data_IF_926553926457
#
_entry.id   IF_926553926457
#
_cell.length_a   1.000
_cell.length_b   1.000
_cell.length_c   1.000
_cell.angle_alpha   90.00
_cell.angle_beta   90.00
_cell.angle_gamma   90.00
#
_symmetry.space_group_name_H-M   'P 1'
#
loop_
_entity.id
_entity.type
_entity.pdbx_description
1 polymer ?
#
# COMPACT_ATOMS: atom_id res chain seq x y z
N UNK A 1 -5.45 -3.04 -7.36
CA UNK A 1 -6.87 -2.63 -7.56
C UNK A 1 -6.82 -1.56 -8.55
N UNK A 2 -8.62 -2.02 -9.25
CA UNK A 2 -8.45 -0.96 -10.70
C UNK A 2 -9.96 -0.05 -10.15
N UNK A 3 -9.75 1.20 -11.16
CA UNK A 3 -11.02 1.61 -10.93
C UNK A 3 -11.07 2.36 -12.49
N UNK A 4 -11.97 3.09 -13.01
CA UNK A 4 -12.29 3.71 -14.18
C UNK A 4 -12.21 5.65 -14.05
N UNK A 5 -11.42 6.02 -15.07
CA UNK A 5 -11.78 7.56 -15.09
C UNK A 5 -13.36 7.91 -15.61
N UNK A 6 -13.28 9.22 -16.03
CA UNK A 6 -14.42 9.31 -16.21
C UNK A 6 -15.24 9.09 -17.94
N UNK A 7 -13.87 9.15 -18.60
CA UNK A 7 -13.94 9.04 -19.96
C UNK A 7 -13.73 7.28 -19.89
N UNK A 8 -14.43 6.21 -19.09
CA UNK A 8 -14.02 4.85 -19.17
C UNK A 8 -12.85 4.36 -18.87
N UNK A 9 -11.74 4.72 -19.32
CA UNK A 9 -10.64 4.59 -19.34
C UNK A 9 -9.63 3.87 -18.18
N UNK A 10 -9.38 2.56 -17.73
CA UNK A 10 -9.31 1.83 -16.71
C UNK A 10 -7.46 2.05 -15.95
N UNK A 11 -8.07 2.50 -14.85
CA UNK A 11 -6.43 2.79 -13.95
C UNK A 11 -6.34 1.56 -13.08
N UNK A 12 -4.80 1.27 -12.62
CA UNK A 12 -4.78 0.95 -11.37
C UNK A 12 -4.06 1.10 -10.51
N UNK A 13 -4.06 0.14 -9.50
CA UNK A 13 -3.58 0.87 -8.00
C UNK A 13 -2.73 -0.08 -7.52
N UNK A 14 -1.76 0.15 -7.00
CA UNK A 14 -0.63 -1.03 -6.11
C UNK A 14 -0.64 -0.49 -4.99
N UNK A 15 -0.88 -1.16 -4.24
CA UNK A 15 -1.15 -0.42 -2.29
C UNK A 15 0.14 -1.37 -1.87
N UNK A 16 0.73 -0.71 -1.27
CA UNK A 16 2.06 -1.21 -0.03
C UNK A 16 1.75 -1.40 1.27
N UNK A 17 0.86 -1.59 2.16
CA UNK A 17 1.06 -1.49 3.44
C UNK A 17 2.55 -2.39 4.08
N UNK A 18 2.46 -1.57 5.56
CA UNK A 18 3.52 -1.90 6.53
C UNK A 18 2.93 -3.26 7.58
N UNK A 19 3.39 -4.17 7.38
CA UNK A 19 2.62 -5.16 8.74
C UNK A 19 2.73 -5.24 9.97
N UNK A 20 3.67 -4.08 10.04
CA UNK A 20 4.15 -3.98 12.04
C UNK A 20 3.14 -2.54 12.16
N UNK A 21 3.19 -1.93 11.45
CA UNK A 21 2.72 -0.72 12.14
C UNK A 21 1.42 -0.46 11.03
N UNK A 22 1.00 -0.86 10.27
CA UNK A 22 -0.57 -0.87 9.33
C UNK A 22 -0.09 0.74 8.68
N UNK A 23 1.03 1.31 8.57
CA UNK A 23 1.30 2.41 7.47
C UNK A 23 1.23 2.02 6.22
N UNK A 24 0.26 2.80 5.70
CA UNK A 24 0.59 3.07 3.88
C UNK A 24 1.39 3.46 3.22
N UNK A 25 2.44 2.84 2.80
CA UNK A 25 3.91 3.01 2.33
C UNK A 25 3.67 3.68 1.16
N UNK A 26 2.60 3.15 0.35
CA UNK A 26 2.45 3.65 -0.84
C UNK A 26 1.28 3.33 -1.51
N UNK A 27 0.79 4.35 -2.29
CA UNK A 27 -0.33 3.39 -3.21
C UNK A 27 0.08 4.25 -4.77
N UNK A 28 0.53 3.65 -5.67
CA UNK A 28 0.82 3.89 -7.00
C UNK A 28 -0.24 3.64 -7.74
N UNK A 29 -0.17 4.59 -8.61
CA UNK A 29 -1.33 5.02 -9.53
C UNK A 29 -0.62 4.83 -10.83
N UNK A 30 -1.77 3.86 -11.80
CA UNK A 30 -1.04 4.10 -13.51
C UNK A 30 -1.92 3.29 -14.00
N UNK A 31 -1.85 3.94 -15.77
CA UNK A 31 -2.79 2.82 -16.61
C UNK A 31 -2.22 1.85 -16.46
N UNK A 32 -0.88 1.60 -16.19
CA UNK A 32 -0.59 -0.04 -16.00
C UNK A 32 0.87 0.26 -15.16
N UNK A 33 1.08 -1.37 -14.67
CA UNK A 33 1.71 -1.05 -13.65
C UNK A 33 2.84 -2.50 -13.68
N UNK A 34 3.61 -2.41 -14.53
CA UNK A 34 4.50 -4.00 -14.76
C UNK A 34 5.17 -3.67 -13.82
N UNK A 35 5.70 -5.22 -13.78
CA UNK A 35 6.95 -5.46 -12.63
C UNK A 35 7.89 -4.37 -12.32
N UNK A 36 9.00 -3.88 -12.99
CA UNK A 36 9.68 -3.15 -13.26
C UNK A 36 9.42 -1.85 -12.46
N UNK A 37 8.04 -1.37 -12.69
CA UNK A 37 7.57 -0.38 -11.77
C UNK A 37 7.32 -0.61 -10.77
N UNK A 38 6.83 -1.54 -10.25
CA UNK A 38 6.34 -2.06 -8.81
C UNK A 38 7.82 -2.49 -7.97
N UNK A 39 8.99 -2.75 -9.05
CA UNK A 39 10.37 -2.76 -8.39
C UNK A 39 10.80 -1.42 -7.91
N UNK A 40 10.30 -0.19 -8.94
CA UNK A 40 10.73 0.95 -8.70
C UNK A 40 10.29 1.31 -7.46
N UNK A 41 9.03 1.25 -7.42
CA UNK A 41 8.33 2.20 -5.91
C UNK A 41 8.77 1.30 -4.92
N UNK A 42 9.25 -0.25 -4.93
CA UNK A 42 9.73 -0.45 -3.63
C UNK A 42 11.13 -0.20 -3.19
N UNK A 43 11.52 0.24 -4.45
CA UNK A 43 13.12 0.71 -4.02
C UNK A 43 12.85 2.11 -3.20
N UNK A 44 12.15 2.64 -3.59
CA UNK A 44 11.40 4.25 -3.53
C UNK A 44 11.32 4.27 -1.81
N UNK A 45 10.64 2.95 -1.78
CA UNK A 45 9.98 3.07 -0.35
C UNK A 45 11.08 2.29 1.24
N UNK A 46 11.73 1.79 0.48
CA UNK A 46 12.90 1.07 0.88
C UNK A 46 14.10 2.23 1.59
N UNK A 47 14.59 3.12 0.45
CA UNK A 47 14.93 4.25 -0.09
C UNK A 47 14.70 4.98 1.32
N UNK A 48 13.65 5.65 1.83
CA UNK A 48 13.22 6.52 2.96
C UNK A 48 12.93 6.07 4.03
N UNK A 49 12.31 4.45 4.14
CA UNK A 49 11.83 3.81 4.98
C UNK A 49 12.61 2.86 5.52
N UNK A 50 13.63 2.45 5.01
CA UNK A 50 14.44 1.25 4.95
C UNK A 50 14.10 0.14 4.60
N UNK A 51 14.58 -1.22 4.92
CA UNK A 51 14.21 -2.47 4.86
C UNK A 51 13.15 -3.35 5.42
N UNK A 52 11.94 -3.03 4.98
CA UNK A 52 10.94 -4.33 6.27
C UNK A 52 11.61 -5.57 5.40
N UNK A 53 10.63 -5.86 6.84
CA UNK A 53 10.99 -7.39 7.21
C UNK A 53 10.16 -7.93 5.85
N UNK A 54 8.75 -7.53 6.15
CA UNK A 54 7.84 -8.00 5.67
C UNK A 54 7.01 -7.57 4.53
N UNK A 55 6.37 -7.20 3.61
CA UNK A 55 5.54 -6.24 2.60
C UNK A 55 4.31 -6.75 2.46
N UNK A 56 2.75 -6.10 2.69
CA UNK A 56 1.72 -7.06 1.82
C UNK A 56 1.26 -6.27 0.59
N UNK A 57 0.63 -7.12 -0.22
CA UNK A 57 0.59 -5.87 -1.31
C UNK A 57 -0.55 -7.00 -2.00
N UNK A 58 -1.26 -6.07 -2.67
CA UNK A 58 -2.59 -6.43 -3.77
C UNK A 58 -1.93 -7.89 -4.55
N UNK A 59 -2.81 -8.78 -4.71
CA UNK A 59 -2.12 -9.79 -5.64
C UNK A 59 -2.77 -9.75 -7.12
N UNK A 60 -2.04 -9.00 -7.95
CA UNK A 60 -2.55 -8.85 -9.25
C UNK A 60 -1.65 -9.56 -10.07
N UNK A 61 -2.10 -10.28 -11.41
CA UNK A 61 -0.85 -10.65 -12.40
C UNK A 61 0.05 -10.16 -12.52
N UNK A 62 0.15 -9.12 -12.74
CA UNK A 62 1.03 -8.44 -13.12
C UNK A 62 2.00 -7.70 -12.52
N UNK A 63 1.88 -8.02 -10.80
CA UNK A 63 2.54 -8.03 -9.45
C UNK A 63 3.70 -9.34 -9.31
N UNK A 64 3.34 -10.18 -9.96
CA UNK A 64 3.56 -11.49 -9.48
C UNK A 64 4.39 -12.05 -10.70
N UNK A 65 6.16 -11.66 -10.65
CA UNK A 65 6.92 -11.72 -11.81
C UNK A 65 8.14 -12.77 -11.11
N UNK A 66 8.51 -13.25 -11.63
CA UNK A 66 10.17 -13.60 -11.38
C UNK A 66 11.25 -12.83 -10.76
N UNK A 67 11.12 -11.66 -11.67
CA UNK A 67 12.13 -10.36 -11.24
C UNK A 67 11.89 -9.64 -10.00
N UNK A 68 10.48 -9.77 -9.59
CA UNK A 68 10.11 -9.20 -7.98
C UNK A 68 10.34 -9.99 -7.19
N UNK A 69 10.00 -11.76 -7.60
CA UNK A 69 10.36 -12.22 -6.23
C UNK A 69 11.97 -12.29 -6.50
N UNK A 70 13.02 -12.03 -7.21
CA UNK A 70 14.12 -12.33 -6.97
C UNK A 70 14.50 -11.26 -6.10
N UNK A 71 14.29 -9.75 -6.57
CA UNK A 71 14.61 -8.53 -5.87
C UNK A 71 13.97 -8.72 -4.58
N UNK A 72 13.35 -9.45 -4.18
CA UNK A 72 12.42 -9.14 -2.91
C UNK A 72 13.41 -10.62 -1.69
N UNK A 73 14.14 -11.84 -2.63
CA UNK A 73 14.77 -12.25 -2.17
C UNK A 73 16.07 -11.59 -1.94
N UNK A 74 16.70 -11.21 -2.65
CA UNK A 74 18.17 -10.23 -2.38
C UNK A 74 18.07 -9.69 -1.50
N UNK A 75 17.18 -8.82 -1.00
CA UNK A 75 17.00 -7.80 -0.16
C UNK A 75 16.36 -8.71 1.20
N UNK A 76 15.96 -9.86 1.43
CA UNK A 76 15.56 -10.38 2.73
C UNK A 76 14.37 -10.14 3.05
N UNK A 77 13.37 -9.77 2.06
CA UNK A 77 11.93 -9.16 2.08
C UNK A 77 11.10 -10.15 1.66
N UNK A 78 10.21 -10.16 2.69
CA UNK A 78 9.29 -11.18 2.84
C UNK A 78 8.18 -10.59 1.92
N UNK A 79 7.61 -11.02 0.69
CA UNK A 79 6.68 -10.69 0.44
C UNK A 79 5.20 -11.38 0.51
N UNK A 80 4.04 -10.55 0.62
CA UNK A 80 2.94 -11.74 0.87
C UNK A 80 1.81 -10.83 -0.02
N UNK A 81 1.59 -11.69 -1.26
CA UNK A 81 0.45 -11.14 -1.77
C UNK A 81 -1.17 -11.82 -1.22
N UNK A 82 -2.09 -11.00 -1.66
CA UNK A 82 -3.26 -11.10 -1.17
C UNK A 82 -4.15 -12.12 -2.16
N UNK A 83 -4.19 -13.33 -1.91
CA UNK A 83 -5.56 -13.77 -2.80
C UNK A 83 -6.78 -13.69 -2.52
N UNK A 84 -7.82 -13.19 -3.86
CA UNK A 84 -8.96 -12.79 -2.89
C UNK A 84 -9.50 -14.27 -3.18
N UNK A 85 -10.68 -13.96 -1.88
CA UNK A 85 -11.68 -14.98 -1.43
C UNK A 85 -11.15 -15.64 -0.49
N UNK A 86 -9.71 -15.44 0.12
CA UNK A 86 -9.02 -16.47 0.92
C UNK A 86 -9.59 -15.78 2.61
N UNK A 87 -10.37 -15.90 3.28
CA UNK A 87 -10.93 -15.21 4.54
C UNK A 87 -10.35 -15.33 5.49
N UNK A 88 -8.97 -16.05 5.79
CA UNK A 88 -8.31 -15.88 6.81
C UNK A 88 -6.91 -14.99 6.96
N UNK A 89 -6.60 -14.51 5.73
CA UNK A 89 -5.65 -14.11 5.57
C UNK A 89 -5.82 -12.67 5.43
N UNK A 90 -4.87 -11.61 6.30
CA UNK A 90 -4.50 -10.24 6.28
C UNK A 90 -6.18 -9.53 6.15
N UNK A 91 -6.74 -9.67 7.04
CA UNK A 91 -8.28 -9.03 6.80
C UNK A 91 -8.06 -7.11 7.13
N UNK A 92 -6.23 -6.73 7.43
CA UNK A 92 -6.20 -5.28 7.87
C UNK A 92 -6.18 -4.85 6.42
N UNK A 93 -5.48 -5.32 5.10
CA UNK A 93 -4.94 -5.12 4.49
C UNK A 93 -5.95 -5.24 3.50
N UNK A 94 -7.05 -6.47 3.34
CA UNK A 94 -8.29 -6.11 2.88
C UNK A 94 -9.19 -5.03 3.08
N UNK A 95 -9.36 -5.06 4.52
CA UNK A 95 -10.06 -3.66 5.27
C UNK A 95 -9.65 -2.26 4.74
N UNK A 96 -8.28 -2.12 4.44
CA UNK A 96 -7.27 -0.95 3.88
C UNK A 96 -7.78 -0.41 2.80
N UNK A 97 -8.18 -2.11 1.98
CA UNK A 97 -8.44 -1.87 0.60
C UNK A 97 -9.52 -1.02 0.18
N UNK A 98 -10.49 -2.09 1.27
CA UNK A 98 -11.59 -1.36 1.22
C UNK A 98 -11.99 0.00 1.45
N UNK A 99 -11.28 0.93 2.66
CA UNK A 99 -11.22 1.80 2.64
C UNK A 99 -10.99 2.80 2.42
N UNK A 100 -10.15 2.60 1.36
CA UNK A 100 -9.51 3.61 0.20
C UNK A 100 -10.71 3.55 -0.40
N UNK A 101 -10.98 1.92 -1.29
CA UNK A 101 -11.84 2.70 -2.25
C UNK A 101 -13.06 3.08 -1.91
N UNK A 102 -13.49 3.11 -0.51
CA UNK A 102 -14.91 3.85 -0.16
C UNK A 102 -14.33 5.04 -0.13
N UNK A 103 -13.69 5.95 0.67
CA UNK A 103 -13.23 7.23 0.91
C UNK A 103 -12.76 7.85 -0.22
N UNK A 104 -12.41 7.42 -1.45
CA UNK A 104 -11.26 7.87 -2.30
C UNK A 104 -12.33 7.35 -4.31
N UNK A 105 -11.72 6.49 -4.09
CA UNK A 105 -12.48 6.02 -5.77
C UNK A 105 -14.09 5.81 -5.60
N UNK A 106 -14.57 5.53 -4.75
CA UNK A 106 -16.31 5.15 -5.00
C UNK A 106 -16.62 7.03 -4.69
N UNK A 107 -16.01 7.59 -3.95
CA UNK A 107 -16.63 9.24 -3.44
C UNK A 107 -16.31 10.45 -4.61
N UNK A 108 -15.47 9.88 -5.43
CA UNK A 108 -14.95 11.11 -6.92
C UNK A 108 -15.53 10.42 -8.49
N UNK A 109 -15.53 11.21 -8.98
CA UNK A 109 -15.30 10.75 -10.37
C UNK A 109 -14.25 11.43 -11.06
N UNK A 110 -13.25 11.12 -11.26
CA UNK A 110 -11.78 11.12 -11.60
C UNK A 110 -11.86 11.62 -13.16
N UNK A 111 -11.72 13.06 -13.79
CA UNK A 111 -11.22 13.21 -15.14
C UNK A 111 -9.76 12.78 -15.31
N UNK A 112 -8.85 12.88 -14.50
CA UNK A 112 -7.38 12.76 -14.80
C UNK A 112 -6.75 11.69 -13.94
N UNK A 113 -5.88 11.27 -13.98
CA UNK A 113 -4.72 10.55 -13.31
C UNK A 113 -4.19 11.63 -12.05
N UNK A 114 -3.91 12.64 -12.10
CA UNK A 114 -3.64 13.62 -11.98
C UNK A 114 -4.30 13.85 -10.22
N UNK A 115 -5.71 13.69 -10.52
CA UNK A 115 -6.72 14.43 -9.66
C UNK A 115 -6.76 12.86 -8.53
N UNK A 116 -6.77 11.38 -9.00
CA UNK A 116 -6.77 10.31 -8.46
C UNK A 116 -5.76 10.86 -7.64
N UNK A 117 -4.47 10.72 -7.96
CA UNK A 117 -2.84 10.77 -7.17
C UNK A 117 -2.68 12.04 -6.18
N UNK A 118 -3.12 13.13 -6.56
CA UNK A 118 -3.73 14.17 -5.41
C UNK A 118 -4.15 13.79 -4.06
N UNK A 119 -5.74 13.39 -4.65
CA UNK A 119 -6.53 13.04 -3.45
C UNK A 119 -5.75 12.16 -2.92
N UNK A 120 -5.31 10.85 -3.35
CA UNK A 120 -4.57 9.40 -2.37
C UNK A 120 -3.86 10.24 -1.76
N UNK A 121 -2.75 11.24 -2.09
CA UNK A 121 -2.00 11.35 -1.27
C UNK A 121 -2.10 12.12 0.33
N UNK A 122 -2.88 13.26 -0.48
CA UNK A 122 -3.75 14.01 0.85
C UNK A 122 -4.29 12.90 1.91
N UNK A 123 -4.74 11.52 1.72
CA UNK A 123 -5.52 10.50 2.12
C UNK A 123 -4.61 9.55 2.57
N UNK A 124 -3.30 9.67 2.46
CA UNK A 124 -2.35 8.55 2.71
C UNK A 124 -1.52 9.12 4.14
N UNK A 125 -1.25 10.58 3.75
CA UNK A 125 -1.04 11.66 4.80
C UNK A 125 -2.02 11.18 6.06
N UNK A 126 -3.30 11.59 5.61
CA UNK A 126 -4.18 11.64 7.18
C UNK A 126 -4.42 9.99 7.33
N UNK A 127 -4.43 9.59 6.80
CA UNK A 127 -4.34 8.10 7.21
C UNK A 127 -2.97 7.28 8.32
N UNK A 128 -2.00 7.79 7.61
CA UNK A 128 -0.89 7.57 8.47
C UNK A 128 -0.96 8.39 9.70
N UNK A 129 -1.15 9.48 9.55
CA UNK A 129 -0.80 10.97 11.04
C UNK A 129 -2.13 11.14 11.75
N UNK A 130 -3.08 10.75 11.04
CA UNK A 130 -3.81 10.89 11.84
C UNK A 130 -5.34 10.29 12.33
N UNK A 131 -5.08 9.01 11.42
CA UNK A 131 -6.37 7.75 11.94
C UNK A 131 -5.99 6.83 13.13
N UNK A 132 -6.78 6.60 14.07
CA UNK A 132 -5.96 5.53 14.89
C UNK A 132 -6.88 3.98 14.30
N UNK A 133 -6.03 3.55 15.02
CA UNK A 133 -6.25 1.87 14.61
C UNK A 133 -6.76 1.33 16.07
N UNK A 134 -7.72 0.07 15.74
CA UNK A 134 -7.54 -0.19 17.17
C UNK A 134 -6.84 -1.41 17.46
N UNK A 135 -6.31 -1.72 16.38
CA UNK A 135 -5.01 -2.84 16.56
C UNK A 135 -3.73 -2.33 16.62
N UNK A 136 -3.70 -0.71 17.16
CA UNK A 136 -2.54 -0.33 17.15
C UNK A 136 -3.09 0.44 18.80
N UNK A 137 -3.57 0.25 19.42
CA UNK A 137 -4.07 0.57 20.90
C UNK A 137 -4.63 1.94 20.43
N UNK A 138 -5.11 2.01 19.98
CA UNK A 138 -5.79 3.68 19.24
C UNK A 138 -5.26 4.76 19.00
N UNK A 139 -3.19 4.36 18.61
CA UNK A 139 -2.72 4.97 18.09
C UNK A 139 -2.76 5.18 16.60
N UNK A 140 -2.41 5.60 15.61
CA UNK A 140 -2.09 6.17 14.81
C UNK A 140 -0.85 5.26 13.83
N UNK A 141 -0.56 5.24 12.91
CA UNK A 141 0.56 4.30 12.24
C UNK A 141 1.60 4.98 12.92
N UNK A 142 2.00 6.18 12.30
CA UNK A 142 2.93 6.99 12.73
C UNK A 142 3.32 7.19 14.08
N UNK A 143 2.10 7.27 15.09
CA UNK A 143 2.53 7.23 16.68
C UNK A 143 2.77 5.81 17.09
N UNK A 144 2.02 4.91 16.61
CA UNK A 144 2.67 3.80 16.65
C UNK A 144 4.33 3.38 16.48
N UNK A 145 4.89 3.78 15.42
CA UNK A 145 6.29 3.59 15.24
C UNK A 145 7.35 4.59 15.89
N UNK A 146 6.33 5.38 15.95
CA UNK A 146 7.63 6.19 17.34
C UNK A 146 7.43 5.49 18.58
N UNK A 147 6.29 5.02 19.11
CA UNK A 147 6.60 4.45 20.38
C UNK A 147 7.60 3.27 20.58
N UNK A 148 7.51 2.51 19.21
CA UNK A 148 8.07 1.03 19.36
C UNK A 148 9.16 1.47 18.86
N UNK A 149 10.05 2.27 17.97
CA UNK A 149 11.29 2.69 17.68
C UNK A 149 12.04 3.15 18.72
N UNK A 150 11.30 3.80 19.56
CA UNK A 150 12.30 4.32 20.67
C UNK A 150 12.46 2.86 21.70
N UNK A 151 11.62 2.02 21.78
CA UNK A 151 12.02 0.88 22.14
C UNK A 151 13.11 -0.28 21.74
N UNK A 152 12.85 -0.44 20.24
CA UNK A 152 13.72 -1.11 19.81
C UNK A 152 15.77 -0.23 20.09
N UNK A 153 15.63 0.72 20.40
CA UNK A 153 16.96 1.17 20.24
C UNK A 153 17.86 0.75 21.41
N UNK A 154 17.39 -0.17 22.16
CA UNK A 154 18.39 -1.10 23.25
C UNK A 154 19.92 -1.71 22.36
#
# INVERSE_FOLDING_TARGET
>A
MSDSLFCGRRFRTFNIVDDFNREALAIEIDLSLPSQRVIRVLERVVAWRGYPKQLRMDNGPEFISTTLAEWAEEHHIKLEFIKPGTPTQNSYVERFNRTYRDEILNMYVFKTLNEVRELTENWIREYNEERPHDSLNDLTPWEYLAVHKQGKKS
#
